data_IF_274422751714
#
_entry.id   IF_274422751714
#
_cell.length_a   1.000
_cell.length_b   1.000
_cell.length_c   1.000
_cell.angle_alpha   90.00
_cell.angle_beta   90.00
_cell.angle_gamma   90.00
#
_symmetry.space_group_name_H-M   'P 1'
#
loop_
_entity.id
_entity.type
_entity.pdbx_description
1 polymer ?
#
# COMPACT_ATOMS: atom_id res chain seq x y z
N UNK A 1 16.14 17.75 -33.19
CA UNK A 1 16.63 18.40 -32.25
C UNK A 1 16.86 19.86 -31.50
N UNK A 2 16.89 20.37 -30.56
CA UNK A 2 16.65 21.82 -30.22
C UNK A 2 17.77 22.42 -30.54
N UNK A 3 17.40 23.55 -31.40
CA UNK A 3 18.62 24.21 -31.91
C UNK A 3 19.04 25.35 -30.83
N UNK A 4 20.25 25.75 -29.90
CA UNK A 4 20.59 26.75 -29.80
C UNK A 4 21.77 27.57 -30.04
N UNK A 5 21.19 29.15 -29.69
CA UNK A 5 22.21 29.78 -30.47
C UNK A 5 23.44 30.45 -29.26
N UNK A 6 24.97 30.86 -30.33
CA UNK A 6 25.78 31.43 -29.71
C UNK A 6 25.68 32.76 -28.72
N UNK A 7 25.27 33.26 -27.24
CA UNK A 7 25.00 34.12 -27.26
C UNK A 7 26.19 35.59 -27.70
N UNK A 8 27.55 35.37 -27.65
CA UNK A 8 28.60 35.71 -28.47
C UNK A 8 28.65 36.00 -30.17
N UNK A 9 28.27 35.33 -30.93
CA UNK A 9 28.17 35.17 -32.62
C UNK A 9 27.08 34.75 -32.89
N UNK A 10 26.52 34.46 -32.42
CA UNK A 10 24.86 34.34 -33.32
C UNK A 10 25.29 32.74 -33.73
N UNK A 11 26.12 32.00 -33.69
CA UNK A 11 26.10 30.81 -34.63
C UNK A 11 25.36 29.58 -34.00
N UNK A 12 24.74 28.71 -34.25
CA UNK A 12 24.28 27.20 -34.15
C UNK A 12 25.19 26.73 -33.34
N UNK A 13 24.64 26.22 -32.19
CA UNK A 13 25.42 25.32 -30.91
C UNK A 13 25.34 24.24 -30.92
N UNK A 14 25.73 23.01 -31.49
CA UNK A 14 25.51 21.37 -31.13
C UNK A 14 25.62 21.35 -29.93
N UNK A 15 24.42 21.04 -29.32
CA UNK A 15 24.31 20.77 -27.60
C UNK A 15 24.18 19.38 -27.51
N UNK A 16 24.98 18.62 -26.93
CA UNK A 16 24.61 17.04 -26.81
C UNK A 16 24.06 17.29 -25.34
N UNK A 17 22.87 15.70 -25.70
CA UNK A 17 21.80 15.48 -24.73
C UNK A 17 23.10 15.10 -23.47
N UNK A 18 22.56 15.55 -21.86
CA UNK A 18 23.31 15.18 -21.04
C UNK A 18 24.36 16.41 -20.30
N UNK A 19 24.49 17.69 -21.29
CA UNK A 19 25.55 18.52 -20.96
C UNK A 19 24.89 20.02 -20.90
N UNK A 20 25.10 20.75 -20.01
CA UNK A 20 24.82 21.96 -19.47
C UNK A 20 25.95 22.96 -20.31
N UNK A 21 26.85 22.69 -20.45
CA UNK A 21 28.18 23.52 -20.88
C UNK A 21 28.47 22.92 -22.72
N UNK A 22 27.98 24.26 -23.32
CA UNK A 22 28.76 23.97 -24.84
C UNK A 22 29.71 25.17 -25.00
N UNK A 23 30.34 24.29 -25.81
CA UNK A 23 31.85 25.44 -26.20
C UNK A 23 31.35 25.50 -27.98
N UNK A 24 31.46 26.41 -28.10
CA UNK A 24 31.16 27.11 -29.75
C UNK A 24 32.49 26.69 -30.41
N UNK A 25 31.74 26.33 -31.88
CA UNK A 25 33.11 25.53 -32.65
C UNK A 25 33.09 26.48 -33.56
N UNK A 26 32.58 27.94 -33.50
CA UNK A 26 33.11 29.10 -34.37
C UNK A 26 33.44 30.38 -33.62
N UNK A 27 33.49 30.82 -32.31
CA UNK A 27 34.14 31.43 -31.94
C UNK A 27 34.98 30.80 -30.11
N UNK A 28 34.88 29.73 -30.47
CA UNK A 28 35.93 29.25 -28.79
C UNK A 28 34.65 29.53 -27.66
N UNK A 29 33.59 30.11 -27.78
CA UNK A 29 32.89 30.34 -26.35
C UNK A 29 32.49 29.58 -25.71
N UNK A 30 32.91 29.62 -24.31
CA UNK A 30 31.96 28.61 -23.15
C UNK A 30 30.58 29.22 -23.36
N UNK A 31 29.18 28.52 -22.98
CA UNK A 31 28.18 29.33 -22.87
C UNK A 31 27.67 28.09 -21.72
N UNK A 32 26.39 28.70 -21.04
CA UNK A 32 25.59 27.82 -20.29
C UNK A 32 24.47 27.62 -21.13
N UNK A 33 23.98 26.08 -21.22
CA UNK A 33 22.74 26.49 -22.49
C UNK A 33 21.58 26.21 -21.01
N UNK A 34 20.40 26.78 -21.39
CA UNK A 34 19.20 26.24 -20.33
C UNK A 34 18.90 25.18 -21.28
N UNK A 35 18.23 24.50 -20.62
CA UNK A 35 18.12 22.62 -21.19
C UNK A 35 16.30 22.70 -20.73
N UNK A 36 15.65 23.42 -19.92
CA UNK A 36 14.36 23.64 -18.99
C UNK A 36 13.37 23.26 -19.73
N UNK A 37 13.10 23.94 -21.18
CA UNK A 37 12.60 24.06 -22.61
C UNK A 37 12.81 23.27 -23.87
N UNK A 38 14.13 22.73 -23.75
CA UNK A 38 14.29 22.01 -24.64
C UNK A 38 14.51 20.58 -24.87
N UNK A 39 13.26 19.97 -25.33
CA UNK A 39 13.05 18.19 -25.90
C UNK A 39 13.99 17.85 -26.71
N UNK A 40 14.93 17.03 -25.66
CA UNK A 40 16.05 15.88 -26.06
C UNK A 40 15.15 14.33 -26.24
N UNK A 41 16.13 14.21 -27.21
CA UNK A 41 15.58 12.64 -28.08
C UNK A 41 16.48 11.38 -27.30
N UNK A 42 15.86 10.34 -27.08
CA UNK A 42 17.20 9.68 -26.01
C UNK A 42 16.24 8.39 -26.40
N UNK A 43 17.48 6.74 -26.44
CA UNK A 43 16.74 5.29 -26.58
C UNK A 43 17.06 4.62 -25.42
N UNK A 44 17.00 3.86 -24.78
CA UNK A 44 17.09 2.70 -23.91
C UNK A 44 16.99 1.43 -24.60
N UNK A 45 18.86 1.27 -24.76
CA UNK A 45 18.68 -0.07 -25.61
C UNK A 45 18.25 -1.53 -24.94
N UNK A 46 17.91 -2.46 -25.71
CA UNK A 46 16.84 -3.52 -25.10
C UNK A 46 18.78 -4.66 -24.17
N UNK A 47 18.57 -4.51 -23.09
CA UNK A 47 19.80 -4.82 -22.59
C UNK A 47 18.50 -6.80 -22.17
N UNK A 48 17.05 -7.29 -22.06
CA UNK A 48 16.72 -8.47 -22.35
C UNK A 48 16.86 -9.23 -23.56
N UNK A 49 16.89 -10.37 -23.78
CA UNK A 49 16.50 -10.96 -24.60
C UNK A 49 14.96 -11.74 -24.76
N UNK A 50 14.54 -11.53 -26.13
CA UNK A 50 12.95 -12.89 -25.87
C UNK A 50 13.51 -13.92 -25.06
N UNK A 51 14.54 -14.31 -25.11
CA UNK A 51 14.39 -16.22 -24.29
C UNK A 51 14.01 -15.50 -22.98
N UNK A 52 14.77 -14.39 -22.80
CA UNK A 52 14.63 -14.34 -20.80
C UNK A 52 13.51 -13.49 -20.84
N UNK A 53 13.29 -12.37 -21.54
CA UNK A 53 11.91 -11.53 -21.49
C UNK A 53 10.77 -13.54 -21.01
N UNK A 54 10.70 -14.36 -21.88
CA UNK A 54 9.35 -15.32 -21.79
C UNK A 54 10.11 -16.13 -20.46
N UNK A 55 11.08 -16.10 -20.00
CA UNK A 55 11.71 -16.70 -18.70
C UNK A 55 11.11 -15.86 -17.51
N UNK A 56 11.50 -14.07 -17.53
CA UNK A 56 10.85 -13.72 -16.68
C UNK A 56 9.05 -13.57 -16.46
N UNK A 57 8.65 -13.36 -17.57
CA UNK A 57 7.03 -14.43 -17.89
C UNK A 57 6.32 -15.12 -16.98
N UNK A 58 7.67 -16.81 -17.03
CA UNK A 58 7.11 -17.35 -16.91
C UNK A 58 7.21 -17.14 -14.65
N UNK A 59 8.22 -16.42 -14.76
CA UNK A 59 8.45 -16.51 -12.94
C UNK A 59 7.37 -15.96 -12.70
N UNK A 60 7.01 -14.66 -13.07
CA UNK A 60 6.04 -13.93 -12.99
C UNK A 60 4.80 -14.81 -12.81
N UNK A 61 4.44 -15.17 -13.87
CA UNK A 61 3.06 -16.11 -13.87
C UNK A 61 2.98 -17.80 -12.76
N UNK A 62 4.12 -18.02 -11.95
CA UNK A 62 4.96 -18.69 -11.21
C UNK A 62 4.67 -17.98 -9.35
N UNK A 63 4.29 -16.52 -9.74
CA UNK A 63 4.25 -16.02 -8.18
C UNK A 63 2.96 -16.32 -7.32
N UNK A 64 2.88 -16.01 -5.98
CA UNK A 64 1.95 -16.22 -5.30
C UNK A 64 0.77 -15.82 -5.08
N UNK A 65 0.89 -14.46 -5.69
CA UNK A 65 -0.40 -13.31 -6.31
C UNK A 65 -1.36 -13.84 -7.46
N UNK A 66 -0.94 -14.76 -8.36
CA UNK A 66 -1.12 -15.34 -9.64
C UNK A 66 -1.73 -16.79 -9.27
N UNK A 67 -3.39 -16.92 -10.35
CA UNK A 67 -3.87 -17.97 -10.22
C UNK A 67 -3.16 -19.28 -10.78
N UNK A 68 -3.79 -20.09 -9.62
CA UNK A 68 -3.10 -21.35 -9.66
C UNK A 68 -3.25 -22.38 -10.90
N UNK A 69 -2.03 -22.93 -11.05
CA UNK A 69 -1.50 -22.96 -12.67
C UNK A 69 -1.42 -22.40 -13.86
N UNK A 70 -1.45 -21.21 -13.62
CA UNK A 70 -1.66 -20.59 -14.40
C UNK A 70 -0.40 -20.38 -15.02
N UNK A 71 1.04 -20.63 -14.77
CA UNK A 71 2.12 -20.94 -15.43
C UNK A 71 2.20 -21.64 -16.91
N UNK A 72 1.33 -23.17 -16.22
CA UNK A 72 1.37 -24.73 -16.63
C UNK A 72 0.34 -24.12 -18.10
N UNK A 73 -0.83 -23.53 -17.18
CA UNK A 73 -2.37 -23.45 -18.19
C UNK A 73 -2.27 -21.98 -19.18
N UNK A 74 -1.27 -21.65 -18.98
CA UNK A 74 -1.27 -20.34 -19.66
C UNK A 74 -0.72 -20.48 -21.44
N UNK A 75 -1.22 -19.90 -22.55
CA UNK A 75 -0.88 -20.02 -23.62
C UNK A 75 -0.18 -18.30 -24.15
N UNK A 76 0.94 -18.30 -24.71
CA UNK A 76 1.50 -16.53 -25.14
C UNK A 76 0.79 -16.74 -26.64
N UNK A 77 0.37 -16.11 -26.95
CA UNK A 77 -0.66 -15.74 -28.32
C UNK A 77 -0.31 -15.02 -29.16
N UNK A 78 0.30 -13.22 -28.42
CA UNK A 78 1.31 -12.69 -28.95
C UNK A 78 2.51 -12.24 -28.21
N UNK A 79 3.58 -12.07 -28.87
CA UNK A 79 4.63 -11.42 -28.31
C UNK A 79 5.54 -10.12 -29.76
N UNK A 80 5.93 -9.26 -29.18
CA UNK A 80 5.71 -8.06 -29.93
C UNK A 80 7.13 -7.03 -29.11
N UNK A 81 8.18 -6.99 -29.91
CA UNK A 81 9.62 -6.68 -29.15
C UNK A 81 9.41 -5.05 -29.59
N UNK A 82 8.95 -3.87 -29.19
CA UNK A 82 8.96 -2.43 -29.77
C UNK A 82 9.41 -1.48 -28.89
N UNK A 83 9.72 -0.20 -29.15
CA UNK A 83 10.09 1.02 -28.58
C UNK A 83 9.05 1.67 -28.16
N UNK A 84 8.69 2.07 -27.30
CA UNK A 84 7.51 2.51 -26.97
C UNK A 84 7.47 4.06 -26.40
N UNK A 85 7.22 5.01 -27.01
CA UNK A 85 7.97 6.29 -26.76
C UNK A 85 6.98 6.95 -25.64
N UNK A 86 8.22 7.44 -24.62
CA UNK A 86 7.62 8.16 -23.47
C UNK A 86 7.95 9.68 -23.02
N UNK A 87 7.78 10.69 -22.27
CA UNK A 87 7.68 11.85 -22.39
C UNK A 87 8.62 11.65 -20.60
N UNK A 88 10.01 12.11 -20.31
CA UNK A 88 10.57 12.11 -18.95
C UNK A 88 11.31 13.22 -18.76
N UNK A 89 10.36 14.07 -17.70
CA UNK A 89 10.30 15.02 -17.16
C UNK A 89 11.35 15.48 -15.97
N UNK A 90 12.11 15.83 -15.95
CA UNK A 90 13.09 16.37 -14.19
C UNK A 90 12.63 17.49 -13.93
N UNK A 91 12.04 17.37 -12.43
CA UNK A 91 11.44 18.74 -11.62
C UNK A 91 12.17 19.08 -10.83
N UNK A 92 12.29 20.45 -10.42
CA UNK A 92 12.53 20.37 -8.54
C UNK A 92 11.43 20.88 -8.27
N UNK A 93 11.00 20.26 -7.34
CA UNK A 93 9.73 20.19 -6.62
C UNK A 93 10.49 20.12 -4.54
N UNK A 94 10.04 21.71 -4.31
CA UNK A 94 10.20 21.67 -2.83
C UNK A 94 11.76 21.96 -2.71
N UNK A 95 12.68 21.68 -3.62
CA UNK A 95 14.31 21.63 -3.78
C UNK A 95 14.81 20.51 -3.42
N UNK A 96 13.66 19.02 -4.08
CA UNK A 96 13.98 18.06 -4.54
C UNK A 96 14.26 17.67 -5.70
N UNK A 97 14.81 17.25 -6.46
CA UNK A 97 14.17 16.62 -7.76
C UNK A 97 13.80 15.36 -7.75
N UNK A 98 12.77 15.54 -8.63
CA UNK A 98 11.76 14.34 -9.27
C UNK A 98 11.99 14.37 -10.71
N UNK A 99 11.88 13.08 -10.92
CA UNK A 99 11.52 12.72 -12.35
C UNK A 99 10.10 12.03 -12.21
N UNK A 100 9.14 12.60 -13.61
CA UNK A 100 7.70 12.38 -13.68
C UNK A 100 7.96 11.43 -15.39
N UNK A 101 7.34 10.27 -15.53
CA UNK A 101 7.62 9.83 -16.80
C UNK A 101 5.78 9.83 -17.31
N UNK A 102 5.96 10.13 -18.52
CA UNK A 102 4.14 10.29 -19.40
C UNK A 102 4.40 9.14 -20.48
N UNK A 103 3.37 8.38 -20.92
CA UNK A 103 3.50 8.32 -22.59
C UNK A 103 3.20 9.35 -23.20
N UNK A 104 4.22 8.66 -24.55
CA UNK A 104 3.84 10.01 -25.56
C UNK A 104 2.82 9.48 -26.91
N UNK A 105 2.18 8.11 -26.71
CA UNK A 105 1.23 7.75 -27.37
C UNK A 105 0.35 6.75 -26.35
N UNK A 106 -0.66 7.57 -27.02
CA UNK A 106 -2.74 6.89 -26.86
C UNK A 106 -2.22 5.75 -26.30
N UNK A 107 -2.36 4.97 -25.48
CA UNK A 107 -2.19 3.41 -25.11
C UNK A 107 -2.93 2.62 -23.85
N UNK A 108 -3.84 1.75 -24.23
CA UNK A 108 -4.22 0.79 -23.35
C UNK A 108 -3.16 -0.43 -22.18
N UNK A 109 -1.75 -0.43 -23.01
CA UNK A 109 -0.63 -1.17 -22.52
C UNK A 109 -0.29 -0.94 -20.69
N UNK A 110 -0.32 -1.96 -19.60
CA UNK A 110 -0.50 -2.48 -18.43
C UNK A 110 0.88 -1.44 -18.21
N UNK A 111 0.56 -0.52 -17.11
CA UNK A 111 1.94 -0.11 -16.34
C UNK A 111 1.92 1.48 -17.29
N UNK A 112 2.15 1.89 -18.52
CA UNK A 112 2.92 2.72 -19.16
C UNK A 112 2.30 4.04 -18.64
N UNK A 113 1.29 4.77 -17.54
CA UNK A 113 1.13 5.71 -17.39
C UNK A 113 2.22 5.89 -15.77
N UNK A 114 2.46 4.56 -15.34
CA UNK A 114 2.94 4.38 -14.13
C UNK A 114 4.61 4.09 -14.33
N UNK A 115 5.06 4.19 -15.78
CA UNK A 115 6.58 3.57 -15.92
C UNK A 115 7.70 3.88 -15.19
N UNK A 116 8.73 3.45 -15.15
CA UNK A 116 9.63 3.50 -14.53
C UNK A 116 10.66 3.40 -15.21
N UNK A 117 11.89 4.77 -15.26
CA UNK A 117 12.77 4.75 -16.68
C UNK A 117 13.63 4.39 -15.00
N UNK A 118 14.80 3.39 -15.43
CA UNK A 118 16.02 3.22 -14.57
C UNK A 118 16.97 4.60 -15.13
N UNK A 119 17.98 4.39 -13.74
CA UNK A 119 18.80 5.45 -13.75
C UNK A 119 19.83 4.72 -14.92
N UNK A 120 20.40 5.95 -15.66
CA UNK A 120 21.43 5.09 -16.72
C UNK A 120 20.89 4.38 -17.97
N UNK A 121 22.37 4.47 -18.96
CA UNK A 121 22.22 3.01 -19.82
C UNK A 121 21.38 3.68 -20.76
N UNK A 122 20.85 5.40 -21.14
CA UNK A 122 20.12 5.57 -22.20
C UNK A 122 21.25 6.20 -23.00
N UNK A 123 21.17 5.52 -24.15
CA UNK A 123 21.94 6.51 -25.26
C UNK A 123 21.34 7.64 -26.03
N UNK A 124 21.85 8.61 -26.47
CA UNK A 124 21.59 9.91 -27.82
C UNK A 124 20.77 8.93 -28.35
N UNK A 125 19.55 9.52 -28.79
CA UNK A 125 18.76 9.01 -30.09
C UNK A 125 19.24 9.87 -31.06
N UNK A 126 20.18 9.10 -32.34
CA UNK A 126 20.03 9.71 -33.82
C UNK A 126 19.91 9.13 -34.88
N UNK A 127 19.92 9.01 -36.00
CA UNK A 127 19.21 8.57 -37.26
C UNK A 127 20.54 7.09 -37.55
N UNK A 128 21.30 7.27 -36.64
CA UNK A 128 22.38 6.28 -37.04
C UNK A 128 22.35 5.10 -35.53
N UNK A 129 21.60 5.25 -35.17
CA UNK A 129 20.92 3.71 -33.78
C UNK A 129 20.15 2.94 -34.26
N UNK A 130 20.94 1.71 -34.82
CA UNK A 130 20.44 0.43 -34.85
C UNK A 130 19.51 0.00 -34.28
N UNK A 131 18.00 0.36 -34.58
CA UNK A 131 17.00 -0.15 -33.86
C UNK A 131 16.88 -2.00 -33.39
N UNK A 132 18.10 -2.54 -34.91
CA UNK A 132 17.39 -3.87 -34.75
C UNK A 132 16.17 -4.66 -35.36
N UNK A 133 15.14 -5.43 -34.83
CA UNK A 133 14.27 -6.06 -34.75
C UNK A 133 13.04 -5.37 -34.42
N UNK A 134 13.52 -4.44 -33.46
CA UNK A 134 12.41 -3.77 -32.80
C UNK A 134 11.91 -2.48 -33.48
N UNK A 135 10.27 -2.79 -33.36
CA UNK A 135 9.01 -1.63 -34.26
C UNK A 135 9.54 -0.63 -33.28
N UNK A 136 9.53 0.53 -34.26
CA UNK A 136 9.82 1.68 -33.26
C UNK A 136 7.96 2.27 -33.24
N UNK A 137 7.82 3.11 -32.39
CA UNK A 137 6.45 3.31 -32.52
C UNK A 137 6.64 5.33 -32.32
N UNK A 138 5.56 5.73 -33.29
CA UNK A 138 5.98 7.32 -33.26
C UNK A 138 4.67 7.69 -32.19
N UNK A 139 5.40 8.86 -31.56
CA UNK A 139 4.19 9.92 -30.74
C UNK A 139 3.33 10.40 -30.82
N UNK A 140 2.37 10.35 -30.50
CA UNK A 140 0.88 11.27 -31.09
C UNK A 140 0.56 12.18 -30.16
N UNK A 141 0.49 12.12 -28.84
CA UNK A 141 0.66 13.20 -27.73
C UNK A 141 1.84 14.31 -28.38
N UNK A 142 0.91 15.13 -28.12
CA UNK A 142 2.11 16.48 -28.10
C UNK A 142 2.92 16.96 -26.30
N UNK A 143 3.74 17.10 -26.21
CA UNK A 143 4.27 17.01 -24.79
C UNK A 143 3.98 18.31 -24.26
N UNK A 144 3.67 19.26 -24.71
CA UNK A 144 2.49 20.73 -24.27
C UNK A 144 1.19 20.12 -23.66
N UNK A 145 0.72 19.02 -23.71
CA UNK A 145 -0.56 18.42 -23.22
C UNK A 145 0.13 18.49 -21.72
N UNK A 146 1.17 17.66 -21.66
CA UNK A 146 1.88 17.67 -19.33
C UNK A 146 2.36 18.51 -18.84
N UNK A 147 2.95 19.59 -19.92
CA UNK A 147 3.79 20.88 -19.18
C UNK A 147 2.63 21.46 -18.20
N UNK A 148 1.06 22.16 -18.82
CA UNK A 148 0.85 22.86 -17.82
C UNK A 148 0.31 21.61 -16.50
N UNK A 149 0.07 20.79 -16.22
CA UNK A 149 0.12 20.17 -14.98
C UNK A 149 1.31 20.18 -13.84
N UNK A 150 2.06 19.99 -14.87
CA UNK A 150 3.85 19.70 -14.04
C UNK A 150 3.76 20.42 -12.54
N UNK A 151 4.40 19.68 -11.77
CA UNK A 151 4.89 20.81 -10.39
C UNK A 151 5.83 21.53 -10.15
N UNK A 152 6.12 22.75 -9.79
CA UNK A 152 8.07 22.65 -9.95
C UNK A 152 8.31 23.27 -10.94
N UNK A 153 9.51 23.51 -10.86
CA UNK A 153 10.41 24.19 -11.69
C UNK A 153 11.07 22.54 -12.75
N UNK A 154 11.14 23.34 -14.15
CA UNK A 154 11.53 22.50 -14.85
C UNK A 154 12.96 22.45 -14.71
N UNK A 155 13.88 21.28 -14.99
CA UNK A 155 15.24 21.00 -15.18
C UNK A 155 15.70 20.46 -16.53
N UNK A 156 15.16 19.53 -17.08
CA UNK A 156 15.27 18.91 -17.95
C UNK A 156 13.69 18.39 -18.88
N UNK A 157 13.78 17.89 -20.24
CA UNK A 157 12.60 17.49 -20.48
C UNK A 157 13.35 16.44 -21.41
N UNK A 158 12.70 15.35 -21.69
CA UNK A 158 13.30 14.11 -23.14
C UNK A 158 11.68 13.58 -23.37
N UNK A 159 12.33 13.16 -25.04
CA UNK A 159 11.09 12.01 -25.29
C UNK A 159 12.58 10.69 -25.22
N UNK A 160 11.86 9.60 -24.79
CA UNK A 160 12.58 8.70 -24.40
C UNK A 160 12.21 7.32 -24.84
N UNK A 161 12.40 6.85 -26.19
CA UNK A 161 11.79 5.08 -26.77
C UNK A 161 12.82 4.53 -25.84
N UNK A 162 11.54 4.45 -24.73
CA UNK A 162 11.62 2.83 -24.17
C UNK A 162 11.46 1.67 -24.27
N UNK A 163 12.31 0.55 -24.17
CA UNK A 163 12.33 -0.95 -24.92
C UNK A 163 11.20 -1.60 -24.25
N UNK A 164 9.91 -2.35 -24.78
CA UNK A 164 8.99 -2.94 -24.17
C UNK A 164 9.23 -4.26 -25.22
N UNK A 165 8.76 -5.65 -24.00
CA UNK A 165 7.92 -6.70 -24.74
C UNK A 165 6.33 -6.73 -24.51
N UNK A 166 5.73 -6.39 -25.59
CA UNK A 166 4.22 -6.62 -24.91
C UNK A 166 4.23 -8.28 -25.16
N UNK A 167 3.50 -8.82 -24.69
CA UNK A 167 3.06 -10.20 -24.83
C UNK A 167 1.75 -10.43 -24.31
N UNK A 168 0.84 -11.04 -24.88
CA UNK A 168 -0.96 -11.30 -24.89
C UNK A 168 -0.56 -12.70 -24.82
N UNK A 169 -1.61 -13.71 -23.71
CA UNK A 169 -1.42 -14.60 -23.27
C UNK A 169 -2.83 -15.00 -22.91
N UNK A 170 -3.67 -16.18 -23.19
CA UNK A 170 -4.70 -16.62 -22.86
C UNK A 170 -4.61 -17.86 -21.67
N UNK A 171 -5.75 -17.66 -20.84
CA UNK A 171 -5.74 -18.16 -19.68
C UNK A 171 -7.60 -18.26 -19.28
N UNK A 172 -7.91 -19.77 -18.93
CA UNK A 172 -9.40 -20.22 -19.10
C UNK A 172 -10.62 -19.59 -20.21
N UNK A 173 -9.80 -19.16 -21.30
CA UNK A 173 -10.46 -18.75 -22.09
C UNK A 173 -10.84 -17.23 -22.26
N UNK A 174 -9.98 -16.52 -21.57
CA UNK A 174 -9.37 -15.25 -21.36
C UNK A 174 -8.57 -14.80 -21.64
N UNK A 175 -8.10 -13.41 -22.79
CA UNK A 175 -7.15 -12.73 -22.49
C UNK A 175 -6.15 -11.59 -21.96
N UNK A 176 -5.36 -11.86 -21.85
CA UNK A 176 -4.48 -11.28 -20.98
C UNK A 176 -3.36 -10.57 -21.54
N UNK A 177 -2.93 -9.18 -20.95
CA UNK A 177 -1.77 -8.39 -21.51
C UNK A 177 -0.84 -7.91 -20.21
N UNK A 178 0.55 -8.15 -20.92
CA UNK A 178 1.41 -7.86 -19.80
C UNK A 178 2.80 -7.19 -20.47
N UNK A 179 3.20 -6.39 -20.07
CA UNK A 179 4.30 -5.79 -20.86
C UNK A 179 5.35 -5.99 -20.08
N UNK A 180 6.78 -5.98 -20.48
CA UNK A 180 8.01 -6.49 -19.49
C UNK A 180 8.89 -5.46 -20.34
N UNK A 181 9.79 -4.59 -19.44
CA UNK A 181 10.56 -3.24 -19.45
C UNK A 181 11.77 -4.34 -20.42
N UNK A 182 12.11 -4.09 -21.35
CA UNK A 182 13.47 -4.82 -22.01
C UNK A 182 14.72 -4.44 -21.11
N UNK A 183 14.75 -3.50 -20.44
CA UNK A 183 16.07 -2.83 -19.75
C UNK A 183 16.24 -3.00 -18.44
N UNK A 184 15.39 -3.46 -17.88
CA UNK A 184 15.21 -3.99 -15.89
C UNK A 184 14.86 -5.33 -15.96
N UNK A 185 13.33 -5.92 -17.01
CA UNK A 185 12.72 -7.03 -16.87
C UNK A 185 11.78 -6.99 -15.76
N UNK A 186 11.58 -5.33 -15.55
CA UNK A 186 10.37 -5.13 -14.46
C UNK A 186 8.63 -5.77 -15.65
N UNK A 187 8.20 -6.37 -14.76
CA UNK A 187 6.88 -6.21 -15.16
C UNK A 187 5.54 -5.87 -14.97
N UNK A 188 4.88 -5.28 -15.87
CA UNK A 188 3.62 -4.54 -15.87
C UNK A 188 2.58 -5.17 -16.15
N UNK A 189 1.99 -5.46 -15.33
CA UNK A 189 0.12 -6.00 -15.99
C UNK A 189 -0.72 -5.48 -15.56
N UNK A 190 -1.65 -5.62 -16.51
CA UNK A 190 -3.29 -5.28 -15.99
C UNK A 190 -4.14 -6.08 -15.11
N UNK A 191 -4.89 -6.40 -14.78
CA UNK A 191 -6.07 -6.92 -14.51
C UNK A 191 -5.44 -8.64 -14.79
N UNK A 192 -5.58 -9.26 -14.07
CA UNK A 192 -4.95 -10.68 -14.21
C UNK A 192 -5.39 -11.70 -13.25
N UNK A 193 -5.23 -12.92 -13.60
CA UNK A 193 -5.45 -14.19 -13.21
C UNK A 193 -5.05 -14.43 -11.70
N UNK A 194 -5.88 -14.02 -10.84
CA UNK A 194 -5.41 -13.55 -9.46
C UNK A 194 -6.15 -15.06 -8.34
N UNK A 195 -4.89 -15.75 -7.72
CA UNK A 195 -5.80 -16.89 -6.96
C UNK A 195 -7.31 -16.15 -6.43
N UNK A 196 -8.08 -17.24 -6.48
CA UNK A 196 -9.36 -17.18 -6.00
C UNK A 196 -9.43 -17.61 -4.10
N UNK A 197 -9.70 -16.49 -3.33
CA UNK A 197 -10.49 -16.13 -2.47
C UNK A 197 -11.37 -17.48 -1.44
N UNK A 198 -12.53 -17.83 -2.66
CA UNK A 198 -13.35 -18.79 -2.95
C UNK A 198 -13.27 -19.90 -1.43
N UNK A 199 -11.57 -20.61 -1.54
CA UNK A 199 -11.88 -21.15 -0.17
C UNK A 199 -11.59 -20.88 1.16
N UNK A 200 -11.00 -19.67 1.72
CA UNK A 200 -10.93 -18.89 2.58
C UNK A 200 -12.15 -18.29 3.15
N UNK A 201 -12.65 -17.33 1.85
CA UNK A 201 -14.27 -17.25 2.14
C UNK A 201 -15.25 -18.24 3.25
N UNK A 202 -15.06 -19.24 2.18
CA UNK A 202 -15.93 -20.94 2.53
C UNK A 202 -16.13 -21.04 3.95
N UNK A 203 -14.56 -21.16 4.51
CA UNK A 203 -13.98 -21.26 5.74
C UNK A 203 -14.54 -20.15 6.95
N UNK A 204 -14.27 -18.87 6.27
CA UNK A 204 -14.69 -17.73 7.43
C UNK A 204 -16.28 -17.96 7.26
N UNK A 205 -16.62 -17.87 6.52
CA UNK A 205 -18.32 -18.45 6.64
C UNK A 205 -18.83 -19.08 7.56
N UNK A 206 -18.41 -20.53 7.46
CA UNK A 206 -19.09 -21.71 8.49
C UNK A 206 -18.37 -21.30 9.94
N UNK A 207 -17.04 -20.65 9.87
CA UNK A 207 -16.45 -20.78 11.63
C UNK A 207 -17.47 -19.56 11.80
N UNK A 208 -17.72 -18.20 11.40
CA UNK A 208 -18.96 -17.09 11.73
C UNK A 208 -20.38 -17.82 11.79
N UNK A 209 -20.99 -18.54 11.22
CA UNK A 209 -21.80 -19.28 11.61
C UNK A 209 -22.02 -20.41 12.97
N UNK A 210 -21.25 -20.66 12.88
CA UNK A 210 -20.61 -21.54 14.13
C UNK A 210 -20.54 -20.66 15.42
N UNK A 211 -19.53 -19.71 14.98
CA UNK A 211 -19.75 -18.99 16.28
C UNK A 211 -20.71 -18.18 17.26
N UNK A 212 -21.65 -17.78 15.62
CA UNK A 212 -23.39 -17.34 16.09
C UNK A 212 -23.96 -18.40 16.91
N UNK A 213 -23.99 -19.72 16.14
CA UNK A 213 -24.54 -20.63 16.84
C UNK A 213 -24.02 -20.79 18.55
N UNK A 214 -22.81 -20.67 18.53
CA UNK A 214 -22.26 -21.14 20.20
C UNK A 214 -22.68 -19.68 20.85
N UNK A 215 -22.44 -18.73 20.26
CA UNK A 215 -22.87 -17.83 21.24
C UNK A 215 -24.49 -17.21 21.69
N UNK A 216 -25.79 -18.02 20.48
CA UNK A 216 -26.81 -17.78 21.19
C UNK A 216 -26.90 -19.33 21.84
N UNK A 217 -26.51 -20.44 21.67
CA UNK A 217 -26.73 -21.57 22.68
C UNK A 217 -25.78 -21.15 24.30
N UNK A 218 -24.87 -19.97 24.61
CA UNK A 218 -24.73 -19.39 25.04
C UNK A 218 -25.57 -18.36 25.94
N UNK A 219 -25.93 -17.41 25.34
CA UNK A 219 -27.15 -16.65 25.59
C UNK A 219 -28.15 -17.60 26.04
N UNK A 220 -28.46 -18.58 25.50
CA UNK A 220 -30.20 -19.57 26.08
C UNK A 220 -30.09 -20.11 27.65
N UNK A 221 -28.69 -20.88 27.10
CA UNK A 221 -28.50 -21.01 28.63
C UNK A 221 -28.54 -20.32 29.81
N UNK A 222 -27.73 -19.44 29.91
CA UNK A 222 -27.60 -18.19 30.83
C UNK A 222 -28.75 -17.68 31.38
N UNK A 223 -29.63 -17.47 30.48
CA UNK A 223 -31.10 -17.02 30.68
C UNK A 223 -32.18 -17.73 31.64
N UNK A 224 -32.14 -19.48 30.84
CA UNK A 224 -32.79 -20.36 31.45
C UNK A 224 -32.18 -20.19 32.86
N UNK A 225 -30.66 -20.16 33.68
CA UNK A 225 -29.92 -20.22 34.43
C UNK A 225 -30.93 -19.30 35.54
N UNK A 226 -30.65 -18.10 35.17
CA UNK A 226 -31.41 -16.78 35.61
C UNK A 226 -32.52 -16.87 36.13
N UNK A 227 -33.55 -17.38 35.07
CA UNK A 227 -35.03 -17.96 35.31
C UNK A 227 -35.27 -18.66 36.64
N UNK A 228 -34.24 -19.83 36.37
CA UNK A 228 -34.84 -20.76 37.62
C UNK A 228 -34.30 -20.54 38.67
N UNK A 229 -32.42 -19.46 38.95
CA UNK A 229 -32.70 -19.20 40.28
C UNK A 229 -33.55 -17.88 40.61
N UNK A 230 -33.85 -17.50 39.86
CA UNK A 230 -35.38 -15.90 40.34
C UNK A 230 -36.92 -17.04 40.45
N UNK A 231 -36.93 -18.23 39.92
CA UNK A 231 -37.85 -18.67 40.21
C UNK A 231 -37.49 -19.94 41.54
N UNK A 232 -36.62 -19.77 41.91
CA UNK A 232 -36.43 -20.86 43.09
C UNK A 232 -35.96 -19.78 44.35
N UNK A 233 -35.70 -19.11 43.89
CA UNK A 233 -35.48 -17.35 45.29
C UNK A 233 -37.22 -17.29 45.43
N UNK A 234 -37.75 -16.87 44.74
CA UNK A 234 -39.41 -16.66 45.07
C UNK A 234 -40.29 -17.50 45.26
N UNK A 235 -39.95 -19.29 44.85
CA UNK A 235 -40.74 -20.20 45.64
C UNK A 235 -40.69 -20.83 46.69
N UNK A 236 -38.94 -20.50 47.18
CA UNK A 236 -38.18 -20.37 48.83
C UNK A 236 -39.05 -19.44 49.63
N UNK A 237 -38.89 -18.15 49.02
CA UNK A 237 -39.60 -17.19 49.66
C UNK A 237 -41.17 -17.16 50.76
N UNK A 238 -42.01 -17.56 49.14
CA UNK A 238 -43.51 -17.81 49.24
C UNK A 238 -43.58 -19.25 50.04
N UNK A 239 -42.59 -20.04 50.19
CA UNK A 239 -42.97 -21.41 50.97
C UNK A 239 -42.50 -20.82 53.01
N UNK A 240 -41.25 -20.06 52.60
CA UNK A 240 -41.20 -19.57 54.01
C UNK A 240 -42.31 -18.34 54.50
N UNK A 241 -43.08 -18.06 53.59
CA UNK A 241 -44.34 -16.99 54.42
C UNK A 241 -44.98 -17.74 54.78
N UNK A 242 -45.54 -19.00 53.94
CA UNK A 242 -46.49 -19.86 54.51
C UNK A 242 -46.19 -20.73 55.87
N UNK A 243 -44.69 -21.14 56.05
CA UNK A 243 -44.71 -21.11 57.35
C UNK A 243 -44.67 -20.30 58.48
N UNK A 244 -44.21 -19.19 57.97
CA UNK A 244 -44.80 -18.07 59.31
C UNK A 244 -46.01 -17.54 59.59
N UNK A 245 -46.92 -18.01 58.56
CA UNK A 245 -48.47 -17.33 59.23
C UNK A 245 -48.93 -18.37 59.38
N UNK A 246 -48.53 -18.98 60.49
CA UNK A 246 -49.48 -20.86 61.40
C UNK A 246 -48.88 -20.13 62.78
N UNK A 247 -49.74 -19.09 62.65
CA UNK A 247 -49.08 -18.35 64.16
C UNK A 247 -49.74 -19.63 65.64
N UNK A 248 -48.67 -19.43 66.80
CA UNK A 248 -49.40 -20.12 67.95
C UNK A 248 -50.65 -19.72 68.70
N UNK A 249 -51.28 -20.42 69.51
CA UNK A 249 -52.24 -20.10 70.49
C UNK A 249 -51.78 -19.10 71.54
N UNK A 250 -53.07 -18.16 71.93
CA UNK A 250 -53.04 -17.02 72.78
C UNK A 250 -52.36 -17.12 74.13
N UNK A 251 -51.60 -16.47 74.69
CA UNK A 251 -50.58 -16.39 75.91
C UNK A 251 -51.69 -15.33 77.07
N UNK A 252 -51.88 -16.33 77.94
CA UNK A 252 -52.86 -15.67 79.32
C UNK A 252 -51.79 -15.20 80.36
N UNK A 253 -51.73 -14.45 80.78
CA UNK A 253 -51.14 -13.41 81.80
C UNK A 253 -50.52 -13.73 82.80
N UNK A 254 -49.44 -13.40 83.38
CA UNK A 254 -49.12 -12.93 85.16
C UNK A 254 -47.69 -13.08 85.42
N UNK A 255 -47.14 -12.16 86.28
CA UNK A 255 -46.20 -12.24 86.96
C UNK A 255 -45.34 -11.45 86.86
N UNK A 256 -45.23 -9.70 87.02
CA UNK A 256 -44.05 -8.97 87.31
C UNK A 256 -42.97 -8.64 88.04
N UNK A 257 -42.14 -7.85 88.44
CA UNK A 257 -41.37 -6.94 89.07
C UNK A 257 -39.85 -8.13 89.19
N UNK A 258 -38.78 -7.66 88.72
CA UNK A 258 -37.78 -6.47 89.23
C UNK A 258 -36.70 -6.65 90.07
N UNK A 259 -35.59 -6.40 90.12
CA UNK A 259 -34.79 -5.23 89.78
C UNK A 259 -33.42 -5.31 90.54
N UNK A 260 -32.02 -5.21 89.79
CA UNK A 260 -30.79 -4.70 90.47
C UNK A 260 -29.83 -5.53 89.78
N UNK A 261 -28.79 -5.42 88.84
CA UNK A 261 -28.13 -3.68 88.67
C UNK A 261 -26.31 -4.54 89.25
N UNK A 262 -25.63 -4.31 88.83
CA UNK A 262 -24.98 -3.13 87.87
C UNK A 262 -23.14 -3.37 87.51
N UNK A 263 -22.97 -2.95 86.46
CA UNK A 263 -21.74 -2.45 85.93
C UNK A 263 -20.39 -2.94 86.42
N UNK A 264 -19.57 -3.28 85.22
CA UNK A 264 -18.00 -2.34 84.88
C UNK A 264 -17.51 -3.69 83.97
N UNK A 265 -17.46 -2.59 82.86
CA UNK A 265 -16.36 -1.45 82.43
C UNK A 265 -14.94 -2.55 81.80
N UNK A 266 -14.43 -2.07 80.76
CA UNK A 266 -12.98 -1.96 79.94
C UNK A 266 -13.11 -3.55 78.83
N UNK A 267 -12.48 -3.26 77.70
CA UNK A 267 -11.44 -1.94 76.91
C UNK A 267 -11.20 -3.11 75.49
N UNK A 268 -11.15 -2.45 74.75
CA UNK A 268 -10.31 -1.83 73.71
C UNK A 268 -9.48 -2.71 73.16
N UNK A 269 -8.59 -2.81 71.80
CA UNK A 269 -9.00 -1.81 70.62
C UNK A 269 -8.15 -2.16 69.45
N UNK A 270 -8.38 -1.33 68.44
CA UNK A 270 -7.09 -0.74 66.96
C UNK A 270 -6.81 -1.57 66.58
N UNK A 271 -6.46 -1.22 65.01
CA UNK A 271 -6.72 -0.03 64.53
C UNK A 271 -6.60 -0.29 62.77
N UNK A 272 -7.38 0.48 62.11
CA UNK A 272 -6.90 0.86 60.50
C UNK A 272 -5.55 1.73 60.42
N UNK A 273 -5.40 2.10 59.31
CA UNK A 273 -6.00 2.26 57.59
C UNK A 273 -4.40 1.95 56.70
N UNK A 274 -4.89 1.71 55.11
CA UNK A 274 -4.31 2.74 54.26
C UNK A 274 -5.03 1.84 52.66
N UNK A 275 -5.48 2.54 51.90
CA UNK A 275 -5.16 3.44 50.56
C UNK A 275 -4.83 2.65 49.61
N UNK A 276 -6.01 2.57 48.03
CA UNK A 276 -5.73 3.15 47.19
C UNK A 276 -5.23 1.98 45.61
N UNK A 277 -6.08 2.07 45.02
CA UNK A 277 -5.87 2.28 43.32
C UNK A 277 -4.88 1.11 42.71
N UNK A 278 -5.47 0.31 42.02
CA UNK A 278 -4.84 -0.08 40.51
C UNK A 278 -5.71 -1.03 39.90
N UNK A 279 -6.01 -1.47 38.24
CA UNK A 279 -5.70 -1.06 37.12
C UNK A 279 -5.95 -1.94 36.79
N UNK A 280 -6.67 -1.56 35.34
CA UNK A 280 -7.00 -2.58 34.16
C UNK A 280 -5.88 -3.24 33.55
N UNK A 281 -5.57 -4.40 32.85
CA UNK A 281 -4.92 -4.67 31.63
C UNK A 281 -5.43 -4.52 30.39
N UNK A 282 -5.20 -3.92 29.50
CA UNK A 282 -5.15 -3.51 28.13
C UNK A 282 -3.62 -3.91 27.21
N UNK A 283 -3.54 -4.60 27.28
CA UNK A 283 -2.26 -4.65 25.98
C UNK A 283 -2.56 -4.25 24.51
N UNK A 284 -2.00 -3.30 24.09
CA UNK A 284 -0.79 -2.96 24.17
C UNK A 284 -0.27 -3.84 22.33
N UNK A 285 -0.11 -3.52 21.72
CA UNK A 285 0.27 -3.54 20.28
C UNK A 285 1.10 -2.12 19.47
N UNK A 286 1.92 -1.94 19.14
CA UNK A 286 3.11 -1.41 19.65
C UNK A 286 3.37 -0.32 18.16
N UNK A 287 3.54 1.07 18.74
CA UNK A 287 4.16 1.98 17.89
C UNK A 287 4.95 3.37 18.39
N UNK A 288 6.23 3.37 18.18
CA UNK A 288 7.36 4.31 18.48
C UNK A 288 7.94 4.47 17.45
N UNK A 289 7.56 6.02 17.27
CA UNK A 289 8.29 6.93 16.42
C UNK A 289 9.53 7.60 16.90
N UNK A 290 10.96 7.45 16.78
CA UNK A 290 11.52 8.19 17.52
C UNK A 290 11.65 9.54 16.76
N UNK A 291 11.61 10.87 17.28
CA UNK A 291 12.20 12.25 16.93
C UNK A 291 12.97 12.52 17.37
N UNK A 292 13.92 13.24 17.01
CA UNK A 292 15.23 14.23 16.91
C UNK A 292 15.55 14.68 18.65
N UNK A 293 16.84 14.94 18.61
CA UNK A 293 17.08 15.86 19.40
C UNK A 293 18.77 15.86 18.76
N UNK A 294 19.52 16.99 18.37
CA UNK A 294 20.63 17.62 18.10
C UNK A 294 21.47 17.63 18.80
N UNK A 295 22.81 17.70 19.28
CA UNK A 295 23.81 18.68 20.34
C UNK A 295 24.37 19.51 19.90
N UNK A 296 24.69 20.69 20.41
CA UNK A 296 25.24 22.40 19.85
C UNK A 296 26.78 22.12 19.81
N UNK A 297 27.85 22.95 19.30
CA UNK A 297 28.67 23.68 19.55
C UNK A 297 30.61 23.36 20.40
N UNK A 298 31.05 23.32 20.27
CA UNK A 298 32.84 24.00 20.28
C UNK A 298 33.81 23.57 20.29
N UNK A 299 34.59 24.02 19.02
CA UNK A 299 35.92 24.78 19.19
C UNK A 299 36.79 24.76 17.57
#
# INVERSE_FOLDING_TARGET
>A
MPQFSCPKCGAALAVDPGTQIAKCQFCGTVTYVDRSEALFYYLLPFTIDEVKARGIFKRWTAGPSMAKELENGCKITKIVKEFFPVFRFRRSVNKSEKVFVRPARGTTLPGMHNLEIPPGGEVIYDDKVSIGDARQIDPDISIGSYIGEMPGNAIDQALVYFPIYEMTYEFEGKSYDVVIDGSSGRVYSGPSPSRGSAQYMAVMGVSFVLGLIGGYLACSIHVLFIVLAAGGLFAGRYMAQQVVTKKPAPAVAGGGAAAGGSAAQAGEGASAPSDAQTGAPSDAGAQTAETGAEPEVKQ
#
